data_IF_631946799427
#
_entry.id   IF_631946799427
#
_cell.length_a   1.000
_cell.length_b   1.000
_cell.length_c   1.000
_cell.angle_alpha   90.00
_cell.angle_beta   90.00
_cell.angle_gamma   90.00
#
_symmetry.space_group_name_H-M   'P 1'
#
loop_
_entity.id
_entity.type
_entity.pdbx_description
1 polymer ?
#
# COMPACT_ATOMS: atom_id res chain seq x y z
N UNK A 1 2.75 -1.68 19.13
CA UNK A 1 3.43 -0.65 18.73
C UNK A 1 3.67 0.23 18.08
N UNK A 2 3.63 1.78 17.88
CA UNK A 2 3.43 2.67 17.04
C UNK A 2 5.19 2.90 15.97
N UNK A 3 4.51 2.56 15.17
CA UNK A 3 5.84 2.16 14.24
C UNK A 3 6.28 4.28 13.78
N UNK A 4 4.69 5.13 13.70
CA UNK A 4 5.08 6.60 13.05
C UNK A 4 5.93 6.91 14.71
N UNK A 5 5.43 6.65 16.06
CA UNK A 5 6.43 7.47 17.30
C UNK A 5 7.60 6.81 17.16
N UNK A 6 8.50 5.40 16.42
CA UNK A 6 9.76 5.59 16.47
C UNK A 6 10.33 5.88 15.79
N UNK A 7 9.90 6.10 14.12
CA UNK A 7 9.98 6.94 12.91
C UNK A 7 10.04 8.69 13.51
N UNK A 8 9.37 9.18 14.48
CA UNK A 8 9.68 10.17 14.89
C UNK A 8 10.52 10.79 15.67
N UNK A 9 10.96 9.50 16.45
CA UNK A 9 11.81 8.88 17.08
C UNK A 9 13.40 9.25 16.84
N UNK A 10 13.58 8.85 15.68
CA UNK A 10 14.72 8.27 14.58
C UNK A 10 14.95 9.64 13.69
N UNK A 11 13.83 10.50 13.52
CA UNK A 11 14.02 11.30 12.50
C UNK A 11 14.42 12.77 13.31
N UNK A 12 15.67 12.37 14.36
CA UNK A 12 16.29 13.56 14.71
C UNK A 12 17.71 12.95 14.99
N UNK A 13 18.71 14.34 14.69
CA UNK A 13 19.89 14.33 14.33
C UNK A 13 20.68 13.90 16.18
N UNK A 14 20.22 14.86 17.02
CA UNK A 14 20.52 14.18 18.58
C UNK A 14 20.32 12.94 19.07
N UNK A 15 19.19 12.68 18.66
CA UNK A 15 18.75 11.46 19.40
C UNK A 15 19.23 9.92 18.52
N UNK A 16 19.68 10.13 17.29
CA UNK A 16 20.63 9.16 16.37
C UNK A 16 21.65 9.16 16.76
N UNK A 17 22.40 10.22 17.35
CA UNK A 17 23.63 10.03 18.04
C UNK A 17 23.53 9.90 19.58
N UNK A 18 22.71 9.80 20.52
CA UNK A 18 22.15 9.26 21.30
C UNK A 18 21.96 7.56 21.31
N UNK A 19 21.46 7.07 20.60
CA UNK A 19 20.77 5.85 20.05
C UNK A 19 22.74 5.06 20.08
N UNK A 20 23.35 5.69 18.73
CA UNK A 20 24.62 5.29 18.61
C UNK A 20 25.41 5.39 19.78
N UNK A 21 25.74 6.17 20.77
CA UNK A 21 26.35 5.70 21.83
C UNK A 21 25.84 4.62 22.67
N UNK A 22 24.34 4.89 23.11
CA UNK A 22 24.32 3.51 23.84
C UNK A 22 24.28 1.71 23.10
N UNK A 23 24.33 1.87 21.55
CA UNK A 23 24.66 0.76 21.01
C UNK A 23 25.69 0.64 21.57
N UNK A 24 27.11 1.39 21.68
CA UNK A 24 28.09 0.70 22.14
C UNK A 24 28.61 0.56 23.72
N UNK A 25 27.43 0.83 24.54
CA UNK A 25 27.47 0.62 25.83
C UNK A 25 26.75 1.12 26.24
N UNK A 26 26.13 0.93 27.54
CA UNK A 26 24.52 1.90 29.15
C UNK A 26 25.76 2.78 29.28
N UNK A 27 24.66 4.13 29.63
CA UNK A 27 25.39 5.12 29.80
C UNK A 27 24.74 6.03 30.83
N UNK A 28 25.23 6.82 31.53
CA UNK A 28 24.09 7.80 32.36
C UNK A 28 24.60 9.65 31.55
N UNK A 29 23.10 9.99 31.84
CA UNK A 29 23.47 11.30 31.41
C UNK A 29 24.58 11.93 31.35
N UNK A 30 24.74 12.52 32.29
CA UNK A 30 26.17 12.99 32.32
C UNK A 30 26.97 12.35 31.51
N UNK A 31 27.29 11.75 31.04
CA UNK A 31 28.49 11.09 30.10
C UNK A 31 28.12 10.99 28.73
N UNK A 32 26.95 10.73 28.79
CA UNK A 32 25.98 11.20 27.27
C UNK A 32 26.30 12.66 26.97
N UNK A 33 26.10 13.70 27.76
CA UNK A 33 25.82 15.02 27.60
C UNK A 33 27.32 15.46 26.89
N UNK A 34 28.56 15.08 27.88
CA UNK A 34 30.13 15.17 27.50
C UNK A 34 30.59 14.68 26.38
N UNK A 35 30.22 13.56 25.93
CA UNK A 35 30.19 13.07 24.54
C UNK A 35 29.94 13.33 23.45
N UNK A 36 28.63 14.04 23.65
CA UNK A 36 27.60 14.32 22.24
C UNK A 36 27.45 16.02 22.22
N UNK A 37 28.96 16.89 23.28
CA UNK A 37 28.65 17.86 23.32
C UNK A 37 27.45 18.95 23.72
N UNK A 38 26.55 18.30 24.24
CA UNK A 38 25.23 18.73 24.68
C UNK A 38 24.90 19.11 26.32
N UNK A 39 24.09 19.37 26.67
CA UNK A 39 23.76 19.66 27.66
C UNK A 39 22.70 19.01 28.38
N UNK A 40 22.86 18.51 29.78
CA UNK A 40 21.95 17.13 30.49
C UNK A 40 20.81 17.22 30.53
N UNK A 41 20.13 18.60 30.27
CA UNK A 41 18.88 19.20 29.92
C UNK A 41 17.98 18.57 28.44
N UNK A 42 19.13 18.28 27.43
CA UNK A 42 18.72 18.48 26.25
C UNK A 42 19.03 17.18 26.09
N UNK A 43 19.66 16.19 26.71
CA UNK A 43 19.96 15.11 27.03
C UNK A 43 18.91 14.36 27.39
N UNK A 44 18.37 14.51 28.47
CA UNK A 44 17.61 14.22 29.23
C UNK A 44 16.16 14.34 29.01
N UNK A 45 16.02 15.28 27.83
CA UNK A 45 14.82 15.24 26.88
C UNK A 45 14.97 14.41 26.16
N UNK A 46 15.99 14.04 25.27
CA UNK A 46 16.15 13.22 24.18
C UNK A 46 15.41 11.83 24.79
N UNK A 47 16.49 11.55 25.96
CA UNK A 47 15.95 9.96 26.56
C UNK A 47 14.33 10.41 27.06
N UNK A 48 13.99 11.20 27.66
CA UNK A 48 12.73 10.75 27.61
C UNK A 48 11.54 9.95 26.21
N UNK A 49 11.73 11.02 25.38
CA UNK A 49 11.18 10.51 23.64
C UNK A 49 11.82 9.30 23.39
N UNK A 50 12.62 8.60 23.84
CA UNK A 50 13.17 7.68 23.19
C UNK A 50 12.80 6.43 24.47
N UNK A 51 12.89 6.50 25.21
CA UNK A 51 12.02 5.71 26.24
C UNK A 51 10.37 6.02 26.13
N UNK A 52 9.79 6.89 26.03
CA UNK A 52 8.40 6.93 25.12
C UNK A 52 8.04 5.72 24.25
N UNK A 53 8.94 5.71 23.38
CA UNK A 53 8.97 5.35 22.27
C UNK A 53 9.70 3.54 21.94
N UNK A 54 10.11 2.88 23.42
CA UNK A 54 10.33 1.79 23.92
C UNK A 54 11.49 1.67 23.33
N UNK A 55 12.66 2.55 22.52
CA UNK A 55 14.14 2.52 21.58
C UNK A 55 14.87 2.19 23.04
N UNK A 56 15.34 2.89 24.33
CA UNK A 56 15.43 3.16 25.35
C UNK A 56 15.07 2.72 26.63
N UNK A 57 15.56 2.02 27.12
CA UNK A 57 15.18 1.12 28.77
C UNK A 57 16.44 2.29 29.97
N UNK A 58 15.76 1.82 31.06
CA UNK A 58 16.68 2.72 32.05
C UNK A 58 16.83 1.95 33.52
N UNK A 59 17.60 1.59 34.14
CA UNK A 59 17.69 1.29 35.18
C UNK A 59 18.38 2.07 36.33
N UNK A 60 18.33 1.99 37.50
CA UNK A 60 18.83 2.75 38.84
C UNK A 60 19.92 1.96 39.27
N UNK A 61 21.16 2.32 39.03
CA UNK A 61 22.47 1.91 39.65
C UNK A 61 23.27 2.27 40.42
N UNK A 62 23.06 1.99 41.54
CA UNK A 62 23.41 3.21 42.66
C UNK A 62 22.93 4.16 42.37
N UNK A 63 24.38 5.50 42.09
CA UNK A 63 23.74 6.54 42.31
C UNK A 63 23.48 7.59 40.64
N UNK A 64 23.59 6.22 40.09
CA UNK A 64 23.05 7.10 38.68
C UNK A 64 21.79 6.11 38.29
N UNK A 65 21.26 7.04 36.96
CA UNK A 65 20.36 6.17 35.97
C UNK A 65 21.25 5.94 35.02
N UNK A 66 21.65 4.63 34.61
CA UNK A 66 21.90 4.07 33.37
C UNK A 66 21.14 3.87 32.41
N UNK A 67 21.03 4.35 31.07
CA UNK A 67 20.34 3.78 29.97
C UNK A 67 21.05 2.79 29.21
N UNK A 68 20.30 2.07 28.23
CA UNK A 68 20.82 1.10 27.44
C UNK A 68 19.26 0.86 26.49
N UNK A 69 19.87 0.63 25.00
CA UNK A 69 19.27 0.40 24.30
C UNK A 69 18.31 -1.02 24.38
N UNK A 70 17.13 -1.04 23.97
CA UNK A 70 15.79 -2.11 23.73
C UNK A 70 16.00 -2.97 22.53
N UNK A 71 17.41 -3.95 22.69
CA UNK A 71 17.77 -4.56 21.82
C UNK A 71 15.94 -5.31 20.81
N UNK A 72 15.40 -5.27 21.33
CA UNK A 72 14.38 -6.22 20.56
C UNK A 72 13.68 -5.10 19.08
N UNK A 73 13.74 -4.01 19.73
CA UNK A 73 13.54 -3.10 18.33
C UNK A 73 14.83 -3.15 16.97
N UNK A 74 15.70 -3.22 17.19
CA UNK A 74 16.90 -2.71 16.62
C UNK A 74 16.70 -4.69 16.12
N UNK A 75 16.45 -5.41 16.22
CA UNK A 75 16.29 -6.60 15.52
C UNK A 75 15.19 -7.15 14.58
N UNK A 76 14.52 -5.96 14.72
CA UNK A 76 13.19 -5.69 13.33
C UNK A 76 13.82 -5.41 12.18
N UNK A 77 13.38 -5.83 10.69
CA UNK A 77 13.51 -5.23 9.77
C UNK A 77 12.49 -3.97 9.43
N UNK A 78 13.09 -2.80 8.89
CA UNK A 78 11.97 -1.92 8.14
C UNK A 78 10.82 -2.53 7.35
N UNK A 79 11.08 -3.62 6.98
CA UNK A 79 9.94 -4.23 6.67
C UNK A 79 8.63 -4.42 7.91
N UNK A 80 9.00 -4.93 8.99
CA UNK A 80 8.31 -5.37 10.45
C UNK A 80 7.80 -4.10 10.54
N UNK A 81 8.69 -2.91 10.40
CA UNK A 81 8.45 -1.40 11.01
C UNK A 81 7.68 -0.97 10.07
N UNK A 82 7.43 -0.95 8.46
CA UNK A 82 6.04 -0.33 7.91
C UNK A 82 5.12 -1.11 7.77
N UNK A 83 5.32 -2.20 7.55
CA UNK A 83 3.69 -3.53 7.95
C UNK A 83 2.61 -2.96 8.66
N UNK A 84 1.81 -2.60 8.29
CA UNK A 84 0.58 -2.55 9.29
C UNK A 84 -0.33 -3.69 8.17
N UNK A 85 -0.14 -5.03 9.25
CA UNK A 85 -1.11 -6.11 8.66
C UNK A 85 -2.34 -5.77 8.99
N UNK A 86 -2.88 -4.84 9.60
CA UNK A 86 -4.37 -4.63 10.22
C UNK A 86 -5.20 -3.86 9.32
N UNK A 87 -5.95 -4.68 8.31
CA UNK A 87 -6.91 -3.78 7.55
C UNK A 87 -6.78 -3.00 6.30
N UNK A 88 -5.36 -2.61 6.26
CA UNK A 88 -4.83 -2.29 5.41
C UNK A 88 -5.41 -2.63 3.64
N UNK A 89 -5.72 -3.92 3.46
CA UNK A 89 -5.67 -4.95 2.11
C UNK A 89 -6.75 -4.64 1.85
N UNK A 90 -8.15 -4.92 3.21
CA UNK A 90 -9.46 -4.85 2.84
C UNK A 90 -9.83 -3.60 2.53
N UNK A 91 -9.23 -2.39 3.03
CA UNK A 91 -9.45 -0.75 2.77
C UNK A 91 -8.84 -0.61 1.24
N UNK A 92 -7.62 -1.04 0.51
CA UNK A 92 -7.17 -0.62 -0.48
C UNK A 92 -8.09 -1.57 -1.87
N UNK A 93 -8.53 -3.11 -1.26
CA UNK A 93 -9.65 -3.44 -1.87
C UNK A 93 -11.13 -2.49 -2.26
N UNK A 94 -11.82 -2.01 -1.07
CA UNK A 94 -13.07 -1.39 -1.09
C UNK A 94 -12.65 -0.07 -1.98
N UNK A 95 -11.21 0.71 -1.38
CA UNK A 95 -11.46 1.95 -2.41
C UNK A 95 -11.28 1.36 -3.77
N UNK A 96 -10.80 0.51 -4.22
CA UNK A 96 -10.58 -0.21 -5.86
C UNK A 96 -12.15 0.13 -6.05
N UNK A 97 -12.74 -1.10 -5.61
CA UNK A 97 -13.93 -1.37 -6.03
C UNK A 97 -14.72 0.33 -5.90
N UNK A 98 -14.93 0.71 -5.39
CA UNK A 98 -15.31 2.47 -5.26
C UNK A 98 -14.85 3.00 -6.29
N UNK A 99 -13.91 3.13 -6.76
CA UNK A 99 -13.30 3.80 -8.09
C UNK A 99 -13.90 2.56 -9.19
N UNK A 100 -13.63 1.42 -9.27
CA UNK A 100 -14.35 1.15 -10.46
C UNK A 100 -15.95 1.16 -10.66
N UNK A 101 -16.89 1.11 -9.65
CA UNK A 101 -18.36 1.47 -9.64
C UNK A 101 -18.17 3.09 -10.01
N UNK A 102 -17.21 4.04 -9.60
CA UNK A 102 -17.24 5.29 -10.22
C UNK A 102 -16.99 5.38 -11.47
N UNK A 103 -16.22 5.23 -12.07
CA UNK A 103 -15.68 4.50 -13.57
C UNK A 103 -16.88 4.17 -14.66
N UNK A 104 -17.38 2.68 -13.94
CA UNK A 104 -18.65 2.35 -14.82
C UNK A 104 -20.15 3.66 -14.66
N UNK A 105 -20.19 4.02 -13.70
CA UNK A 105 -21.57 5.36 -13.68
C UNK A 105 -21.37 5.92 -14.09
N UNK A 106 -20.08 6.85 -14.93
CA UNK A 106 -19.27 8.05 -15.40
C UNK A 106 -19.61 7.29 -17.22
N UNK A 107 -19.10 6.30 -17.36
CA UNK A 107 -19.27 6.06 -18.86
C UNK A 107 -20.56 4.98 -19.64
N UNK A 108 -21.54 4.61 -18.59
CA UNK A 108 -22.95 3.46 -18.67
C UNK A 108 -23.68 4.81 -18.28
N UNK A 109 -24.83 4.78 -18.80
CA UNK A 109 -26.08 5.49 -18.23
C UNK A 109 -27.30 3.67 -19.40
N UNK A 110 -27.93 4.16 -18.21
CA UNK A 110 -29.69 2.83 -18.70
C UNK A 110 -28.69 1.51 -19.02
N UNK A 111 -27.83 1.17 -18.40
CA UNK A 111 -26.78 -0.03 -19.49
C UNK A 111 -26.40 0.28 -20.42
N UNK A 112 -25.69 1.46 -21.21
CA UNK A 112 -25.18 1.49 -22.12
C UNK A 112 -24.19 2.12 -21.79
N UNK A 113 -23.05 1.92 -23.00
CA UNK A 113 -22.14 2.71 -23.34
C UNK A 113 -21.92 3.82 -23.59
N UNK A 114 -21.68 5.43 -23.05
CA UNK A 114 -21.72 6.75 -23.99
C UNK A 114 -20.98 6.80 -24.69
N UNK A 115 -19.52 6.21 -24.21
CA UNK A 115 -18.24 6.46 -24.93
C UNK A 115 -17.50 5.69 -24.81
N UNK A 116 -16.05 5.05 -25.71
CA UNK A 116 -14.91 3.84 -25.22
C UNK A 116 -14.15 4.87 -24.81
N UNK A 117 -13.92 4.10 -23.20
CA UNK A 117 -12.56 5.35 -22.47
C UNK A 117 -11.31 5.82 -23.01
N UNK A 118 -10.71 6.73 -23.29
CA UNK A 118 -9.39 6.91 -24.07
C UNK A 118 -8.07 6.32 -23.44
N UNK A 119 -8.35 6.62 -21.78
CA UNK A 119 -7.29 5.90 -21.16
C UNK A 119 -7.71 4.55 -20.64
N UNK A 120 -6.13 3.84 -20.82
CA UNK A 120 -6.36 2.52 -20.78
C UNK A 120 -6.69 2.15 -19.26
N UNK A 121 -6.64 2.45 -18.26
CA UNK A 121 -7.06 1.82 -17.36
C UNK A 121 -8.76 1.68 -16.94
N UNK A 122 -9.46 2.85 -17.53
CA UNK A 122 -10.77 3.43 -17.56
C UNK A 122 -11.34 1.88 -18.68
N UNK A 123 -10.93 2.10 -19.68
CA UNK A 123 -11.09 1.16 -20.70
C UNK A 123 -10.94 0.03 -20.29
N UNK A 124 -9.92 -0.76 -19.51
CA UNK A 124 -10.21 -1.75 -19.07
C UNK A 124 -11.15 -2.13 -18.06
N UNK A 125 -11.70 -1.32 -17.11
CA UNK A 125 -12.62 -1.68 -16.09
C UNK A 125 -14.17 -1.69 -17.00
N UNK A 126 -14.35 -0.48 -17.76
CA UNK A 126 -15.56 -1.02 -18.61
C UNK A 126 -15.57 -2.02 -19.62
N UNK A 127 -14.16 -2.59 -20.39
CA UNK A 127 -14.27 -4.03 -21.00
C UNK A 127 -14.69 -5.00 -19.74
N UNK A 128 -14.16 -5.44 -18.87
CA UNK A 128 -14.05 -6.07 -17.39
C UNK A 128 -15.62 -6.13 -17.14
N UNK A 129 -16.51 -4.92 -17.67
CA UNK A 129 -17.90 -4.69 -17.20
C UNK A 129 -18.81 -5.54 -18.26
N UNK A 130 -18.58 -5.61 -19.04
CA UNK A 130 -19.02 -5.69 -20.86
C UNK A 130 -18.53 -7.10 -20.69
N UNK A 131 -17.64 -8.18 -20.09
CA UNK A 131 -17.07 -9.33 -20.56
C UNK A 131 -17.97 -10.13 -19.45
N UNK A 132 -18.54 -9.50 -18.36
CA UNK A 132 -19.09 -10.05 -17.38
C UNK A 132 -20.72 -11.15 -18.40
N UNK A 133 -21.18 -10.27 -19.55
CA UNK A 133 -22.26 -10.51 -20.30
C UNK A 133 -22.05 -12.27 -20.90
N UNK A 134 -20.91 -12.62 -21.05
CA UNK A 134 -20.19 -13.80 -21.34
C UNK A 134 -20.10 -14.77 -20.42
N UNK A 135 -20.29 -16.01 -20.79
CA UNK A 135 -20.18 -17.35 -19.99
C UNK A 135 -18.63 -17.62 -20.42
N UNK A 136 -18.13 -18.39 -19.08
CA UNK A 136 -16.46 -18.72 -19.17
C UNK A 136 -16.23 -19.45 -19.75
N UNK A 137 -17.07 -20.68 -19.77
CA UNK A 137 -16.83 -22.14 -20.36
C UNK A 137 -18.12 -22.26 -21.99
N UNK A 138 -18.32 -21.30 -22.54
CA UNK A 138 -19.14 -21.41 -23.68
C UNK A 138 -18.08 -20.60 -24.72
N UNK A 139 -18.46 -21.09 -25.64
CA UNK A 139 -17.59 -20.80 -26.86
C UNK A 139 -18.86 -19.95 -27.67
N UNK A 140 -18.55 -18.50 -28.64
CA UNK A 140 -19.40 -17.62 -28.98
C UNK A 140 -18.81 -17.16 -30.45
N UNK A 141 -19.56 -17.48 -31.59
CA UNK A 141 -18.98 -16.99 -32.61
C UNK A 141 -19.26 -15.32 -33.03
N UNK A 142 -18.20 -15.02 -33.93
CA UNK A 142 -18.20 -13.54 -33.66
C UNK A 142 -19.40 -12.87 -33.77
N UNK A 143 -20.56 -13.65 -34.57
CA UNK A 143 -21.93 -13.16 -34.65
C UNK A 143 -22.73 -12.19 -33.31
N UNK A 144 -22.37 -13.80 -32.51
CA UNK A 144 -22.93 -13.63 -30.94
C UNK A 144 -22.28 -12.75 -30.64
N UNK A 145 -20.67 -12.90 -30.46
CA UNK A 145 -20.21 -11.93 -29.95
C UNK A 145 -20.34 -10.10 -30.43
N UNK A 146 -20.95 -9.54 -31.39
CA UNK A 146 -20.91 -8.64 -32.18
C UNK A 146 -22.43 -8.50 -31.58
N UNK A 147 -23.25 -9.28 -31.66
CA UNK A 147 -24.40 -8.92 -30.72
C UNK A 147 -24.72 -8.61 -29.35
N UNK A 148 -23.76 -9.50 -28.45
CA UNK A 148 -23.64 -9.26 -27.33
C UNK A 148 -23.22 -7.77 -26.83
N UNK A 149 -22.10 -7.57 -27.96
CA UNK A 149 -21.82 -6.08 -27.39
C UNK A 149 -22.90 -4.79 -28.11
N UNK A 150 -23.46 -5.09 -28.91
CA UNK A 150 -24.82 -4.18 -29.19
C UNK A 150 -25.53 -3.68 -28.48
N UNK A 151 -25.54 -4.65 -27.38
CA UNK A 151 -26.39 -4.37 -26.12
C UNK A 151 -25.69 -3.02 -25.33
N UNK A 152 -24.81 -3.11 -25.02
CA UNK A 152 -24.33 -1.88 -24.72
C UNK A 152 -23.10 -0.83 -25.50
N UNK A 153 -22.79 -1.28 -26.69
CA UNK A 153 -22.08 0.09 -27.64
C UNK A 153 -22.25 -0.27 -28.98
N UNK A 154 -22.75 0.63 -29.69
CA UNK A 154 -22.62 0.37 -31.36
C UNK A 154 -21.18 -0.16 -32.16
N UNK A 155 -20.30 0.44 -31.50
CA UNK A 155 -19.32 -0.02 -32.21
C UNK A 155 -18.64 -1.19 -31.20
N UNK A 156 -19.47 -1.97 -31.65
CA UNK A 156 -18.51 -3.58 -31.51
C UNK A 156 -17.44 -4.18 -31.72
N UNK A 157 -16.78 -3.66 -32.74
CA UNK A 157 -15.68 -4.21 -33.78
C UNK A 157 -14.34 -3.39 -32.67
N UNK A 158 -14.52 -1.96 -32.38
CA UNK A 158 -13.43 -1.76 -31.42
C UNK A 158 -13.58 -2.41 -29.90
N UNK A 159 -14.79 -2.59 -29.53
CA UNK A 159 -14.82 -3.19 -28.08
C UNK A 159 -14.22 -4.74 -28.06
N UNK A 160 -14.54 -5.37 -29.28
CA UNK A 160 -14.06 -6.87 -30.00
C UNK A 160 -12.66 -6.94 -29.87
N UNK A 161 -12.49 -6.24 -30.42
CA UNK A 161 -10.98 -6.19 -30.56
C UNK A 161 -10.17 -5.87 -29.40
N UNK A 162 -10.51 -4.90 -28.32
CA UNK A 162 -10.29 -4.28 -27.40
C UNK A 162 -10.26 -5.75 -26.09
N UNK A 163 -11.44 -6.33 -25.94
CA UNK A 163 -11.09 -7.40 -25.33
C UNK A 163 -10.26 -8.91 -25.53
N UNK A 164 -9.77 -8.33 -26.67
CA UNK A 164 -8.80 -9.80 -26.73
C UNK A 164 -7.28 -9.07 -26.45
N UNK A 165 -7.09 -7.39 -27.00
CA UNK A 165 -6.18 -6.79 -26.46
C UNK A 165 -5.66 -6.57 -24.95
N UNK A 166 -7.01 -6.86 -24.29
CA UNK A 166 -6.87 -7.05 -23.31
C UNK A 166 -6.82 -8.04 -22.27
N UNK A 167 -6.91 -9.42 -23.26
CA UNK A 167 -7.21 -10.49 -22.58
C UNK A 167 -7.69 -11.37 -21.87
N UNK A 168 -8.84 -10.21 -22.21
CA UNK A 168 -10.18 -10.40 -21.55
C UNK A 168 -11.10 -12.25 -22.14
N UNK A 169 -10.79 -11.89 -23.47
CA UNK A 169 -11.51 -12.65 -24.47
C UNK A 169 -10.31 -13.52 -25.28
N UNK A 170 -10.30 -14.76 -25.64
CA UNK A 170 -9.69 -15.36 -26.55
C UNK A 170 -10.14 -15.19 -28.08
N UNK A 171 -9.25 -15.76 -29.29
CA UNK A 171 -10.31 -16.05 -30.42
C UNK A 171 -9.65 -16.72 -31.19
N UNK A 172 -10.20 -18.15 -31.57
CA UNK A 172 -9.48 -18.48 -32.58
C UNK A 172 -10.49 -19.07 -33.76
N UNK A 173 -9.74 -19.24 -35.10
CA UNK A 173 -10.47 -19.18 -36.11
C UNK A 173 -12.06 -19.04 -35.97
N UNK A 174 -12.09 -17.64 -35.43
CA UNK A 174 -13.59 -16.31 -35.75
C UNK A 174 -14.53 -17.47 -34.78
N UNK A 175 -13.86 -18.01 -33.52
CA UNK A 175 -14.70 -18.96 -32.77
C UNK A 175 -13.87 -17.47 -31.25
N UNK A 176 -14.74 -17.35 -30.24
CA UNK A 176 -14.47 -16.44 -29.14
C UNK A 176 -14.63 -17.25 -27.76
N UNK A 177 -13.75 -16.89 -26.70
CA UNK A 177 -13.63 -17.62 -25.54
C UNK A 177 -13.90 -16.48 -24.29
N UNK A 178 -14.27 -16.82 -23.05
CA UNK A 178 -14.00 -15.63 -22.19
C UNK A 178 -12.79 -15.86 -21.30
N UNK A 179 -11.84 -15.29 -20.97
CA UNK A 179 -10.79 -15.72 -20.10
C UNK A 179 -11.30 -15.73 -19.06
N UNK A 180 -10.48 -17.21 -18.04
CA UNK A 180 -10.41 -16.99 -16.90
C UNK A 180 -9.56 -15.76 -15.67
#
# INVERSE_FOLDING_TARGET
MNSLEIFKCLSDNSRLKIINSLMIEPMYVELLAERLELSTSTVSFHLKKLMDANIVSSKKEQYYTVYSINEGIFSMTLKDLVKDDRREEEILNQREQKYREKVIDSFFKYGKLKEIPVQKKKRQIVLEKIVESFEEDREYTEKEVNLTIADFHDDFCTIRRDLIGFNLMERDNGIYKRKK
#
